data_IF_538822273172
#
_entry.id   IF_538822273172
#
_cell.length_a   1.000
_cell.length_b   1.000
_cell.length_c   1.000
_cell.angle_alpha   90.00
_cell.angle_beta   90.00
_cell.angle_gamma   90.00
#
_symmetry.space_group_name_H-M   'P 1'
#
loop_
_entity.id
_entity.type
_entity.pdbx_description
1 polymer ?
#
# COMPACT_ATOMS: atom_id res chain seq x y z
N UNK A 1 -46.07 -33.79 25.43
CA UNK A 1 -46.77 -33.14 24.55
C UNK A 1 -45.84 -31.17 24.80
N UNK A 2 -45.21 -31.17 25.89
CA UNK A 2 -44.36 -30.18 26.06
C UNK A 2 -43.39 -30.19 24.72
N UNK A 3 -42.30 -30.45 24.81
CA UNK A 3 -41.65 -30.88 23.59
C UNK A 3 -42.25 -30.85 22.51
N UNK A 4 -43.53 -30.94 21.57
CA UNK A 4 -44.18 -30.97 20.53
C UNK A 4 -44.41 -29.25 20.32
N UNK A 5 -44.73 -28.98 21.61
CA UNK A 5 -44.72 -27.58 21.43
C UNK A 5 -43.84 -26.21 21.02
N UNK A 6 -42.96 -26.52 21.88
CA UNK A 6 -41.84 -25.60 21.55
C UNK A 6 -40.89 -26.06 20.73
N UNK A 7 -41.27 -27.16 19.98
CA UNK A 7 -41.03 -27.89 18.59
C UNK A 7 -41.50 -26.96 17.29
N UNK A 8 -43.00 -26.83 17.76
CA UNK A 8 -43.57 -26.33 16.79
C UNK A 8 -43.45 -24.29 16.70
N UNK A 9 -43.32 -24.12 17.76
CA UNK A 9 -42.84 -22.56 18.14
C UNK A 9 -41.78 -21.93 17.79
N UNK A 10 -40.76 -22.96 17.67
CA UNK A 10 -39.41 -23.31 17.14
C UNK A 10 -39.55 -23.19 15.14
N UNK A 11 -40.51 -23.89 14.93
CA UNK A 11 -40.39 -23.63 13.84
C UNK A 11 -41.47 -22.67 12.85
N UNK A 12 -42.37 -22.04 13.81
CA UNK A 12 -42.85 -20.68 13.44
C UNK A 12 -41.82 -19.63 13.37
N UNK A 13 -41.07 -19.05 14.75
CA UNK A 13 -40.07 -18.35 14.56
C UNK A 13 -39.33 -19.05 13.34
N UNK A 14 -38.40 -19.61 13.20
CA UNK A 14 -37.37 -19.93 11.63
C UNK A 14 -38.28 -19.47 10.39
N UNK A 15 -39.81 -19.57 10.33
CA UNK A 15 -40.17 -19.50 9.52
C UNK A 15 -40.83 -18.02 9.07
N UNK A 16 -41.14 -17.45 10.14
CA UNK A 16 -41.08 -16.16 10.08
C UNK A 16 -40.10 -15.32 9.87
N UNK A 17 -38.59 -15.54 10.33
CA UNK A 17 -36.97 -15.54 10.18
C UNK A 17 -36.27 -15.95 8.92
N UNK A 18 -37.50 -16.48 7.76
CA UNK A 18 -37.18 -17.07 6.41
C UNK A 18 -36.69 -15.83 5.58
N UNK A 19 -36.85 -14.74 5.60
CA UNK A 19 -36.80 -13.65 4.50
C UNK A 19 -35.68 -12.59 5.17
N UNK A 20 -34.55 -12.87 5.47
CA UNK A 20 -33.55 -12.02 5.49
C UNK A 20 -33.49 -10.66 7.14
N UNK A 21 -33.14 -10.57 8.14
CA UNK A 21 -32.76 -10.03 8.57
C UNK A 21 -31.52 -10.84 9.12
N UNK A 22 -30.57 -10.23 9.23
CA UNK A 22 -29.06 -10.90 9.83
C UNK A 22 -29.58 -11.28 11.47
N UNK A 23 -30.00 -10.44 11.89
CA UNK A 23 -30.47 -10.02 13.71
C UNK A 23 -32.24 -10.40 13.76
N UNK A 24 -32.37 -10.97 14.67
CA UNK A 24 -32.91 -11.08 14.94
C UNK A 24 -34.06 -9.79 15.83
N UNK A 25 -35.43 -9.68 16.21
CA UNK A 25 -35.95 -8.57 16.58
C UNK A 25 -36.05 -9.23 18.07
N UNK A 26 -35.84 -8.25 19.12
CA UNK A 26 -35.97 -8.34 20.93
C UNK A 26 -36.84 -9.64 21.46
N UNK A 27 -38.04 -10.00 20.58
CA UNK A 27 -38.90 -10.53 20.92
C UNK A 27 -38.81 -12.12 20.45
N UNK A 28 -38.40 -12.22 19.21
CA UNK A 28 -37.82 -13.74 18.81
C UNK A 28 -36.60 -13.60 19.29
N UNK A 29 -35.60 -13.15 19.24
CA UNK A 29 -34.50 -13.27 20.15
C UNK A 29 -35.05 -13.93 21.86
N UNK A 30 -35.75 -13.11 22.25
CA UNK A 30 -36.04 -13.66 23.96
C UNK A 30 -36.87 -15.08 23.74
N UNK A 31 -37.49 -15.15 22.88
CA UNK A 31 -38.66 -16.45 22.63
C UNK A 31 -37.50 -17.67 22.09
N UNK A 32 -36.32 -17.19 21.28
CA UNK A 32 -35.36 -18.34 21.37
C UNK A 32 -34.37 -18.53 22.32
N UNK A 33 -34.51 -18.17 23.29
CA UNK A 33 -33.49 -18.11 24.29
C UNK A 33 -34.22 -19.15 25.20
N UNK A 34 -35.29 -18.78 25.33
CA UNK A 34 -36.46 -19.84 26.66
C UNK A 34 -36.58 -20.99 25.44
N UNK A 35 -36.75 -20.99 24.04
CA UNK A 35 -36.64 -22.34 23.40
C UNK A 35 -35.29 -23.37 23.97
N UNK A 36 -34.36 -22.53 23.48
CA UNK A 36 -32.84 -23.03 23.63
C UNK A 36 -32.49 -23.54 25.06
N UNK A 37 -32.78 -23.03 25.84
CA UNK A 37 -32.88 -23.59 27.34
C UNK A 37 -33.47 -24.27 27.67
N UNK A 38 -34.89 -24.53 27.32
CA UNK A 38 -35.47 -25.82 27.50
C UNK A 38 -35.49 -27.21 26.65
N UNK A 39 -34.72 -26.52 25.31
CA UNK A 39 -34.12 -27.61 24.62
C UNK A 39 -32.99 -28.79 25.10
N UNK A 40 -32.09 -27.83 25.70
CA UNK A 40 -31.21 -28.22 26.25
C UNK A 40 -30.76 -28.82 27.33
N UNK A 41 -32.50 -29.06 28.05
CA UNK A 41 -32.42 -29.48 29.40
C UNK A 41 -33.16 -31.23 28.91
N UNK A 42 -33.59 -31.23 27.93
CA UNK A 42 -34.24 -32.46 27.42
C UNK A 42 -33.49 -33.12 26.26
N UNK A 43 -32.59 -33.69 26.65
CA UNK A 43 -31.28 -34.46 25.46
C UNK A 43 -32.29 -35.85 24.22
N UNK A 44 -32.39 -34.61 23.65
CA UNK A 44 -33.03 -35.41 22.06
C UNK A 44 -32.96 -35.00 21.00
N UNK A 45 -31.51 -34.11 20.70
CA UNK A 45 -30.84 -33.35 19.75
C UNK A 45 -30.99 -34.11 18.57
N UNK A 46 -31.29 -35.26 18.22
CA UNK A 46 -31.75 -36.05 17.39
C UNK A 46 -33.38 -35.81 16.46
N UNK A 47 -34.05 -35.04 17.31
CA UNK A 47 -35.48 -34.69 16.93
C UNK A 47 -35.11 -33.46 16.28
N UNK A 48 -34.59 -32.56 16.66
CA UNK A 48 -33.91 -30.99 16.46
C UNK A 48 -33.50 -30.95 15.24
N UNK A 49 -32.15 -31.74 15.46
CA UNK A 49 -31.58 -32.19 13.52
C UNK A 49 -32.63 -32.24 12.65
N UNK A 50 -33.48 -33.46 13.14
CA UNK A 50 -34.40 -33.99 11.75
C UNK A 50 -35.42 -33.04 11.33
N UNK A 51 -35.60 -31.85 12.31
CA UNK A 51 -36.88 -30.75 12.46
C UNK A 51 -35.69 -29.76 11.22
N UNK A 52 -34.97 -29.28 12.02
CA UNK A 52 -33.71 -28.58 10.85
C UNK A 52 -33.47 -29.46 9.60
N UNK A 53 -33.54 -30.89 9.25
CA UNK A 53 -33.55 -31.50 7.70
C UNK A 53 -34.62 -30.94 7.25
N UNK A 54 -35.72 -30.81 7.55
CA UNK A 54 -37.12 -31.18 7.19
C UNK A 54 -37.71 -29.50 6.26
N UNK A 55 -36.74 -27.92 6.60
CA UNK A 55 -36.96 -27.13 6.47
C UNK A 55 -36.31 -26.96 5.10
N UNK A 56 -36.62 -25.88 4.41
CA UNK A 56 -36.07 -25.51 2.84
C UNK A 56 -34.92 -24.11 3.43
N UNK A 57 -34.26 -24.82 4.15
CA UNK A 57 -32.39 -23.71 3.41
C UNK A 57 -32.52 -22.58 3.93
N UNK A 58 -33.68 -22.06 4.51
CA UNK A 58 -33.52 -20.52 4.89
C UNK A 58 -33.69 -20.00 6.62
N UNK A 59 -32.52 -19.95 7.12
CA UNK A 59 -31.99 -19.62 8.34
C UNK A 59 -31.84 -18.47 8.91
N UNK A 60 -32.11 -17.30 9.76
CA UNK A 60 -31.70 -16.60 10.28
C UNK A 60 -30.28 -16.92 10.75
N UNK A 61 -29.14 -16.37 10.64
CA UNK A 61 -27.97 -16.51 10.76
C UNK A 61 -27.48 -16.79 12.60
N UNK A 62 -28.36 -15.73 13.60
CA UNK A 62 -28.03 -15.19 14.69
C UNK A 62 -28.82 -16.51 15.45
N UNK A 63 -29.80 -17.23 14.50
CA UNK A 63 -30.49 -18.46 14.65
C UNK A 63 -29.13 -19.44 15.19
N UNK A 64 -28.65 -19.57 13.64
CA UNK A 64 -27.69 -20.90 13.40
C UNK A 64 -26.40 -20.62 14.78
N UNK A 65 -26.09 -18.93 15.00
CA UNK A 65 -24.86 -18.51 16.11
C UNK A 65 -25.92 -19.26 17.23
N UNK A 66 -26.72 -19.38 17.91
CA UNK A 66 -27.07 -19.10 18.97
C UNK A 66 -26.88 -20.98 19.20
N UNK A 67 -27.50 -21.36 18.27
CA UNK A 67 -27.62 -23.05 18.20
C UNK A 67 -25.94 -23.81 18.40
N UNK A 68 -25.03 -23.01 17.55
CA UNK A 68 -23.99 -23.21 17.67
C UNK A 68 -23.22 -23.16 19.13
N UNK A 69 -23.29 -22.06 19.80
CA UNK A 69 -23.03 -21.40 20.90
C UNK A 69 -23.30 -22.38 21.83
N UNK A 70 -24.56 -22.60 22.02
CA UNK A 70 -24.70 -23.90 22.83
C UNK A 70 -24.76 -25.59 22.99
N UNK A 71 -24.02 -25.37 22.01
CA UNK A 71 -23.76 -26.82 21.67
C UNK A 71 -24.44 -27.96 21.07
N UNK A 72 -25.67 -27.39 20.24
CA UNK A 72 -26.84 -27.97 19.79
C UNK A 72 -26.30 -28.63 18.65
N UNK A 73 -25.72 -27.88 17.72
CA UNK A 73 -25.48 -28.01 16.26
C UNK A 73 -24.19 -27.37 15.84
N UNK A 74 -23.50 -27.39 15.59
CA UNK A 74 -22.11 -27.24 15.26
C UNK A 74 -22.31 -26.15 13.73
N UNK A 75 -21.60 -25.31 13.48
CA UNK A 75 -21.62 -24.52 12.52
C UNK A 75 -21.47 -25.24 10.98
N UNK A 76 -20.14 -26.12 11.33
CA UNK A 76 -19.71 -26.66 10.04
C UNK A 76 -20.40 -28.32 10.10
N UNK A 77 -21.34 -28.57 10.79
CA UNK A 77 -22.11 -29.71 10.77
C UNK A 77 -23.87 -28.75 9.80
N UNK A 78 -23.90 -28.05 10.12
CA UNK A 78 -25.02 -26.97 9.56
C UNK A 78 -24.99 -26.68 8.18
N UNK A 79 -23.66 -26.51 7.60
CA UNK A 79 -23.44 -26.60 6.46
C UNK A 79 -23.11 -27.79 5.47
N UNK A 80 -22.49 -28.62 5.88
CA UNK A 80 -22.79 -30.08 5.47
C UNK A 80 -23.92 -31.08 5.70
N UNK A 81 -24.61 -31.13 6.89
CA UNK A 81 -25.85 -32.48 6.96
C UNK A 81 -27.19 -31.25 6.51
N UNK A 82 -27.00 -29.66 6.17
CA UNK A 82 -28.31 -28.95 5.89
C UNK A 82 -28.14 -28.14 4.21
N UNK A 83 -27.25 -28.60 3.93
CA UNK A 83 -26.63 -28.25 2.36
C UNK A 83 -26.81 -26.63 2.36
N UNK A 84 -26.85 -26.17 3.48
CA UNK A 84 -26.77 -24.43 3.62
C UNK A 84 -25.79 -23.71 1.91
N UNK A 85 -26.71 -22.97 1.03
CA UNK A 85 -26.17 -22.57 -0.32
C UNK A 85 -24.87 -21.38 0.01
N UNK A 86 -23.94 -22.03 -0.36
CA UNK A 86 -22.13 -21.17 -0.20
C UNK A 86 -22.21 -20.29 -0.33
N UNK A 87 -23.07 -19.65 -1.37
CA UNK A 87 -22.62 -18.29 -2.16
C UNK A 87 -23.46 -17.44 -0.99
N UNK A 88 -24.79 -17.74 -0.18
CA UNK A 88 -25.65 -17.10 0.47
C UNK A 88 -25.13 -16.87 1.96
N UNK A 89 -24.22 -18.25 2.28
CA UNK A 89 -23.33 -17.99 3.30
C UNK A 89 -22.06 -17.21 3.19
N UNK A 90 -21.34 -17.13 2.20
CA UNK A 90 -20.61 -15.65 2.05
C UNK A 90 -20.73 -14.70 1.66
N UNK A 91 -22.21 -14.55 1.43
CA UNK A 91 -22.52 -13.01 0.99
C UNK A 91 -22.98 -12.59 3.07
N UNK A 92 -23.77 -13.19 3.47
CA UNK A 92 -24.14 -12.71 5.13
C UNK A 92 -22.76 -12.81 5.93
N UNK A 93 -21.89 -13.56 5.48
CA UNK A 93 -20.64 -13.29 6.51
C UNK A 93 -19.79 -11.94 5.98
N UNK A 94 -19.98 -11.85 4.49
CA UNK A 94 -19.10 -10.60 4.22
C UNK A 94 -19.94 -9.27 4.77
N UNK A 95 -21.73 -9.74 4.69
CA UNK A 95 -21.98 -7.75 5.16
C UNK A 95 -22.51 -8.33 6.32
N UNK A 96 -22.09 -8.58 7.57
CA UNK A 96 -21.64 -9.13 9.02
C UNK A 96 -20.20 -8.42 8.75
N UNK A 97 -19.15 -8.31 8.17
CA UNK A 97 -17.78 -8.03 8.06
C UNK A 97 -17.77 -6.30 7.88
N UNK A 98 -18.56 -6.18 7.51
CA UNK A 98 -18.83 -4.50 6.94
C UNK A 98 -19.89 -4.13 8.03
N UNK A 99 -20.57 -4.49 8.70
CA UNK A 99 -21.24 -4.26 10.14
C UNK A 99 -20.64 -3.70 11.02
N UNK A 100 -21.11 -2.39 11.60
CA UNK A 100 -20.30 -1.55 12.57
C UNK A 100 -21.09 -2.22 14.19
N UNK A 101 -22.15 -3.50 13.67
CA UNK A 101 -22.83 -3.52 15.11
C UNK A 101 -22.60 -4.23 15.79
N UNK A 102 -21.88 -4.46 17.07
CA UNK A 102 -21.63 -4.95 17.93
C UNK A 102 -21.99 -7.07 18.14
N UNK A 103 -23.00 -7.17 18.03
CA UNK A 103 -23.87 -8.41 18.06
C UNK A 103 -23.15 -8.83 16.93
N UNK A 104 -23.29 -8.67 15.24
CA UNK A 104 -23.15 -9.26 14.09
C UNK A 104 -21.79 -9.30 14.29
N UNK A 105 -20.38 -8.63 14.75
CA UNK A 105 -19.29 -8.71 14.94
C UNK A 105 -18.94 -9.61 15.89
N UNK A 106 -19.44 -9.99 16.76
CA UNK A 106 -19.68 -11.61 17.77
C UNK A 106 -19.86 -12.55 17.00
N UNK A 107 -21.28 -12.47 16.30
CA UNK A 107 -21.55 -13.60 15.43
C UNK A 107 -20.80 -13.98 14.43
N UNK A 108 -20.17 -12.75 13.91
CA UNK A 108 -19.23 -13.18 12.76
C UNK A 108 -17.65 -13.97 12.99
N UNK A 109 -17.65 -13.45 14.75
CA UNK A 109 -16.06 -14.13 14.84
C UNK A 109 -16.20 -15.41 15.40
N UNK A 110 -17.37 -15.59 15.96
CA UNK A 110 -17.38 -16.78 16.64
C UNK A 110 -17.93 -17.94 15.34
N UNK A 111 -18.20 -17.70 14.59
CA UNK A 111 -18.63 -18.45 12.98
C UNK A 111 -17.67 -18.21 12.12
N UNK A 112 -17.01 -17.51 11.99
CA UNK A 112 -16.20 -17.43 11.27
C UNK A 112 -14.91 -18.03 11.99
N UNK A 113 -14.57 -17.83 13.04
CA UNK A 113 -13.67 -18.69 14.36
C UNK A 113 -13.64 -20.17 14.10
N UNK A 114 -14.83 -21.21 14.13
CA UNK A 114 -15.08 -22.11 13.67
C UNK A 114 -14.92 -23.06 12.29
N UNK A 115 -15.01 -21.88 11.48
CA UNK A 115 -14.50 -22.54 9.93
C UNK A 115 -13.05 -22.48 10.12
N UNK A 116 -12.55 -21.47 10.38
CA UNK A 116 -11.07 -20.91 10.06
C UNK A 116 -9.96 -22.06 11.09
N UNK A 117 -10.71 -22.67 11.94
CA UNK A 117 -9.54 -23.89 12.34
C UNK A 117 -9.61 -25.54 11.67
N UNK A 118 -10.26 -25.47 10.49
CA UNK A 118 -10.48 -26.30 9.72
C UNK A 118 -8.84 -25.51 8.65
N UNK A 119 -8.43 -24.44 8.60
CA UNK A 119 -7.33 -24.37 8.54
C UNK A 119 -6.07 -24.76 8.48
N UNK A 120 -6.29 -24.68 10.06
CA UNK A 120 -5.33 -25.58 10.84
C UNK A 120 -4.75 -27.28 10.88
N UNK A 121 -5.59 -28.29 10.00
CA UNK A 121 -5.62 -29.56 9.86
C UNK A 121 -4.98 -29.78 8.50
N UNK A 122 -4.10 -30.97 8.42
CA UNK A 122 -3.28 -31.19 7.26
C UNK A 122 -3.95 -31.36 5.85
N UNK A 123 -4.08 -31.08 4.62
CA UNK A 123 -4.71 -30.42 3.39
C UNK A 123 -5.24 -32.40 2.55
N UNK A 124 -6.31 -32.32 3.02
CA UNK A 124 -6.94 -33.81 2.10
C UNK A 124 -7.89 -33.01 1.88
N UNK A 125 -8.34 -32.32 0.67
CA UNK A 125 -9.89 -32.10 0.08
C UNK A 125 -10.58 -30.77 -0.16
N UNK A 126 -9.33 -30.25 -1.14
CA UNK A 126 -9.86 -29.20 -2.34
C UNK A 126 -11.30 -29.60 -2.53
N UNK A 127 -12.23 -30.63 -2.31
CA UNK A 127 -13.66 -30.60 -2.72
C UNK A 127 -14.45 -30.31 -1.01
N UNK A 128 -14.11 -29.96 -0.04
CA UNK A 128 -14.52 -29.65 0.97
C UNK A 128 -15.57 -28.53 1.29
N UNK A 129 -16.46 -28.10 1.51
CA UNK A 129 -17.52 -26.89 0.98
C UNK A 129 -17.01 -26.01 2.11
N UNK A 130 -16.48 -26.01 3.37
CA UNK A 130 -15.95 -25.01 4.10
C UNK A 130 -14.78 -24.77 3.80
N UNK A 131 -13.81 -25.18 2.86
CA UNK A 131 -12.43 -24.66 3.01
C UNK A 131 -13.24 -23.75 1.64
N UNK A 132 -14.29 -24.02 0.91
CA UNK A 132 -14.32 -23.09 -0.47
C UNK A 132 -14.77 -21.81 0.04
N UNK A 133 -16.03 -21.97 0.98
CA UNK A 133 -16.64 -21.06 2.17
C UNK A 133 -15.17 -19.76 2.29
N UNK A 134 -14.38 -19.86 3.13
CA UNK A 134 -12.68 -19.98 3.41
C UNK A 134 -12.15 -19.09 2.64
N UNK A 135 -12.08 -19.59 1.61
CA UNK A 135 -11.46 -18.98 -0.08
C UNK A 135 -12.21 -17.63 0.15
N UNK A 136 -13.45 -18.33 -0.24
CA UNK A 136 -14.25 -17.38 -1.58
C UNK A 136 -14.48 -15.59 -0.02
N UNK A 137 -14.92 -16.11 1.03
CA UNK A 137 -15.04 -14.93 2.02
C UNK A 137 -13.73 -14.36 2.22
N UNK A 138 -12.39 -15.13 2.41
CA UNK A 138 -10.79 -14.51 2.63
C UNK A 138 -10.74 -13.56 1.00
N UNK A 139 -11.16 -14.02 -0.29
CA UNK A 139 -10.59 -13.02 -1.16
C UNK A 139 -12.08 -12.34 -1.48
N UNK A 140 -13.63 -12.15 -1.31
CA UNK A 140 -13.97 -11.07 -1.43
C UNK A 140 -13.80 -10.18 -0.21
N UNK A 141 -13.35 -10.75 1.17
CA UNK A 141 -13.40 -9.45 2.09
C UNK A 141 -12.24 -8.51 1.94
N UNK A 142 -10.75 -9.01 1.51
CA UNK A 142 -9.83 -8.69 0.91
C UNK A 142 -10.03 -7.24 -0.22
N UNK A 143 -10.97 -7.68 -0.99
CA UNK A 143 -11.51 -6.27 -1.75
C UNK A 143 -12.48 -5.72 -1.44
N UNK A 144 -13.38 -5.86 -0.38
CA UNK A 144 -14.13 -5.09 0.40
C UNK A 144 -12.79 -3.90 1.21
N UNK A 145 -12.09 -4.50 2.00
CA UNK A 145 -10.77 -4.03 3.20
C UNK A 145 -10.17 -2.78 2.17
N UNK A 146 -10.04 -2.88 1.16
CA UNK A 146 -8.65 -2.32 -0.18
C UNK A 146 -10.11 -1.34 -0.41
N UNK A 147 -11.16 -1.19 -0.44
CA UNK A 147 -12.25 -0.33 -0.91
C UNK A 147 -12.48 0.57 0.40
N UNK A 148 -12.70 0.06 1.31
CA UNK A 148 -12.81 0.99 2.48
C UNK A 148 -11.83 0.12 4.06
N UNK A 149 -10.66 0.63 3.76
CA UNK A 149 -9.81 0.59 5.38
C UNK A 149 -10.20 0.58 6.32
N UNK A 150 -11.16 0.95 6.70
CA UNK A 150 -12.20 0.88 8.33
C UNK A 150 -12.96 -0.09 8.74
N UNK A 151 -12.76 -1.07 7.35
CA UNK A 151 -13.83 -2.29 7.33
C UNK A 151 -13.51 -3.79 8.35
N UNK A 152 -11.89 -3.40 8.42
CA UNK A 152 -11.00 -4.45 9.24
C UNK A 152 -11.49 -4.89 10.81
N UNK A 153 -12.46 -4.33 11.28
CA UNK A 153 -13.02 -4.45 12.76
C UNK A 153 -12.64 -6.03 13.03
N UNK A 154 -13.69 -7.01 12.57
CA UNK A 154 -13.41 -8.68 12.72
C UNK A 154 -11.86 -9.22 12.23
N UNK A 155 -10.97 -8.94 11.66
CA UNK A 155 -9.65 -9.02 11.88
C UNK A 155 -8.88 -9.08 13.48
N UNK A 156 -9.00 -7.64 13.68
CA UNK A 156 -9.16 -7.70 15.16
C UNK A 156 -9.72 -8.36 15.67
N UNK A 157 -10.98 -8.80 15.79
CA UNK A 157 -11.46 -9.72 16.73
C UNK A 157 -11.66 -11.09 16.74
N UNK A 158 -10.80 -11.93 15.23
CA UNK A 158 -10.13 -13.12 15.21
C UNK A 158 -9.35 -12.83 16.05
N UNK A 159 -7.99 -12.36 15.74
CA UNK A 159 -6.75 -12.09 16.37
C UNK A 159 -7.12 -12.16 18.01
N UNK A 160 -8.08 -11.66 18.29
CA UNK A 160 -8.10 -11.75 19.69
C UNK A 160 -8.78 -13.25 20.21
N UNK A 161 -9.16 -13.79 19.19
CA UNK A 161 -10.07 -14.83 19.37
C UNK A 161 -9.18 -16.01 19.87
N UNK A 162 -10.27 -16.89 21.50
CA UNK A 162 -9.69 -17.88 22.17
C UNK A 162 -9.78 -19.30 20.81
N UNK A 163 -10.48 -19.38 20.04
CA UNK A 163 -10.55 -20.51 19.38
C UNK A 163 -9.58 -20.68 18.09
N UNK A 164 -8.77 -19.50 17.88
CA UNK A 164 -7.66 -19.90 16.98
C UNK A 164 -6.13 -19.77 17.66
N UNK A 165 -5.45 -20.82 16.72
CA UNK A 165 -4.40 -21.11 17.49
C UNK A 165 -3.45 -19.66 16.37
N UNK A 166 -2.46 -19.12 17.12
CA UNK A 166 -1.13 -18.43 16.50
C UNK A 166 -1.05 -18.66 15.22
N UNK A 167 -1.13 -19.74 15.20
CA UNK A 167 -0.45 -20.03 13.40
C UNK A 167 -1.60 -20.04 12.51
N UNK A 168 -2.50 -20.49 12.84
CA UNK A 168 -4.03 -19.93 11.86
C UNK A 168 -3.78 -18.60 11.92
N UNK A 169 -3.90 -17.91 13.09
CA UNK A 169 -3.94 -16.17 12.67
C UNK A 169 -2.88 -15.89 11.67
N UNK A 170 -1.76 -16.41 11.81
CA UNK A 170 -0.87 -16.11 10.47
C UNK A 170 -1.14 -16.52 9.56
N UNK A 171 -2.05 -17.45 9.01
CA UNK A 171 -2.32 -17.99 7.51
C UNK A 171 -3.07 -17.24 7.28
N UNK A 172 -4.58 -17.27 7.85
CA UNK A 172 -5.12 -15.99 7.42
C UNK A 172 -4.62 -14.84 6.82
N UNK A 173 -3.92 -14.41 8.14
CA UNK A 173 -3.40 -13.06 7.53
C UNK A 173 -2.61 -13.19 6.51
N UNK A 174 -1.84 -13.53 6.30
CA UNK A 174 -0.80 -13.86 4.97
C UNK A 174 -1.56 -13.98 3.39
N UNK A 175 -2.89 -15.18 3.44
CA UNK A 175 -4.17 -15.47 2.78
C UNK A 175 -4.75 -13.87 2.59
N UNK A 176 -5.11 -13.29 3.90
CA UNK A 176 -5.41 -11.70 3.19
C UNK A 176 -4.65 -11.06 2.88
N UNK A 177 -3.41 -10.48 3.18
CA UNK A 177 -2.46 -9.90 2.45
C UNK A 177 -1.72 -9.70 0.75
N UNK A 178 -2.08 -11.41 0.50
CA UNK A 178 -1.71 -11.88 -0.66
C UNK A 178 -2.84 -11.52 -1.32
N UNK A 179 -4.10 -11.83 -0.85
CA UNK A 179 -5.20 -11.33 -1.83
C UNK A 179 -4.97 -10.03 -2.42
N UNK A 180 -4.21 -9.15 -1.37
CA UNK A 180 -5.31 -7.38 -1.40
C UNK A 180 -3.54 -7.08 -2.19
N UNK A 181 -2.60 -7.95 -2.34
CA UNK A 181 -1.54 -7.36 -2.93
C UNK A 181 -1.04 -7.73 -4.38
N UNK A 182 -2.55 -8.94 -4.56
CA UNK A 182 -2.84 -9.35 -6.25
C UNK A 182 -4.29 -8.39 -6.57
N UNK A 183 -4.64 -7.75 -6.48
CA UNK A 183 -5.87 -7.15 -6.52
C UNK A 183 -5.73 -6.12 -7.84
N UNK A 184 -6.80 -6.80 -8.66
CA UNK A 184 -6.58 -5.63 -10.11
C UNK A 184 -6.70 -3.71 -9.66
N UNK A 185 -5.98 -3.63 -10.08
CA UNK A 185 -6.25 -1.72 -9.69
C UNK A 185 -5.77 -1.03 -10.96
N UNK A 186 -6.62 0.31 -11.20
CA UNK A 186 -5.70 0.95 -12.11
C UNK A 186 -4.34 1.38 -11.98
N UNK A 187 -3.82 1.57 -10.54
CA UNK A 187 -2.31 1.83 -10.24
C UNK A 187 -1.20 0.47 -10.47
N UNK A 188 -1.01 0.32 -11.92
CA UNK A 188 -0.56 -0.68 -12.23
C UNK A 188 1.45 -0.49 -12.31
N UNK A 189 2.21 -0.84 -12.31
CA UNK A 189 3.83 -0.66 -12.62
C UNK A 189 4.13 0.17 -13.49
N UNK A 190 3.54 0.24 -14.37
CA UNK A 190 3.81 1.88 -14.99
C UNK A 190 3.44 3.21 -14.69
N UNK A 191 2.33 3.18 -14.19
CA UNK A 191 2.03 4.12 -13.66
C UNK A 191 2.30 4.68 -11.86
N UNK A 192 2.54 3.48 -11.19
CA UNK A 192 3.51 3.31 -10.20
C UNK A 192 5.25 3.76 -10.57
N UNK A 193 5.67 3.52 -11.69
CA UNK A 193 7.01 4.14 -11.50
C UNK A 193 7.02 5.52 -11.81
N UNK A 194 6.11 5.87 -12.60
CA UNK A 194 6.05 7.62 -12.49
C UNK A 194 5.73 8.24 -11.53
N UNK A 195 4.62 7.76 -10.66
CA UNK A 195 4.32 8.53 -9.61
C UNK A 195 5.07 8.19 -8.19
N UNK A 196 5.22 7.00 -7.70
CA UNK A 196 5.94 6.00 -6.71
C UNK A 196 6.41 7.75 -5.49
N UNK A 197 6.80 8.69 -6.17
CA UNK A 197 7.53 9.71 -5.11
C UNK A 197 6.28 10.81 -4.89
N UNK A 198 5.29 11.02 -5.70
CA UNK A 198 4.16 11.30 -5.28
C UNK A 198 2.98 10.85 -3.86
N UNK A 199 3.41 9.70 -4.56
CA UNK A 199 2.29 9.05 -3.38
C UNK A 199 2.40 8.92 -2.15
N UNK A 200 1.22 9.39 -1.17
CA UNK A 200 1.61 9.42 0.24
C UNK A 200 0.42 8.17 0.79
N UNK A 201 0.84 7.26 1.60
CA UNK A 201 -0.04 6.35 2.38
C UNK A 201 -0.68 7.13 3.07
N UNK A 202 -2.29 7.04 2.74
CA UNK A 202 -3.48 7.10 3.74
C UNK A 202 -3.14 6.37 5.29
N UNK A 203 -3.88 7.30 5.80
CA UNK A 203 -3.44 6.82 7.42
C UNK A 203 -4.41 5.60 8.23
N UNK A 204 -5.90 5.47 7.36
CA UNK A 204 -6.22 4.46 6.74
C UNK A 204 -5.91 3.15 6.59
N UNK A 205 -5.06 3.11 5.89
CA UNK A 205 -4.30 2.31 4.96
C UNK A 205 -2.66 1.87 5.83
N UNK A 206 -2.11 3.29 6.24
CA UNK A 206 -1.06 2.95 7.15
C UNK A 206 -1.76 1.83 8.59
N UNK A 207 -2.58 2.13 9.07
CA UNK A 207 -3.07 1.88 10.56
C UNK A 207 -3.45 -0.36 10.01
N UNK A 208 -4.19 0.16 9.14
CA UNK A 208 -4.69 -1.62 8.43
C UNK A 208 -3.07 -2.32 8.03
N UNK A 209 -2.47 -1.92 7.59
CA UNK A 209 -1.25 -2.92 7.24
C UNK A 209 0.04 -2.61 8.01
N UNK A 210 -0.06 -1.52 9.50
CA UNK A 210 0.76 -1.59 10.66
C UNK A 210 0.19 -2.97 11.05
N UNK A 211 -1.41 -3.43 11.36
CA UNK A 211 -2.04 -4.90 11.61
C UNK A 211 -1.12 -5.69 11.11
N UNK A 212 -1.23 -5.67 10.00
CA UNK A 212 -0.69 -6.78 9.20
C UNK A 212 0.85 -7.36 9.23
N UNK A 213 1.70 -6.33 9.76
CA UNK A 213 3.17 -6.22 9.90
C UNK A 213 3.68 -6.75 11.12
N UNK A 214 2.31 -6.59 12.38
CA UNK A 214 2.61 -6.73 13.85
C UNK A 214 2.01 -8.52 13.97
N UNK A 215 1.83 -8.77 13.14
CA UNK A 215 0.64 -10.05 13.11
C UNK A 215 1.79 -11.70 12.29
N UNK A 216 2.58 -10.50 11.16
CA UNK A 216 3.15 -11.54 10.41
C UNK A 216 4.92 -11.70 10.60
N UNK A 217 5.73 -12.64 10.18
CA UNK A 217 6.77 -12.60 10.35
C UNK A 217 7.67 -11.70 9.29
N UNK A 218 8.48 -11.15 9.57
CA UNK A 218 9.28 -10.22 8.66
C UNK A 218 9.56 -10.93 7.35
N UNK A 219 10.13 -12.22 7.40
CA UNK A 219 10.84 -12.97 6.59
C UNK A 219 8.97 -13.53 5.62
N UNK A 220 8.44 -14.32 5.91
CA UNK A 220 6.72 -14.07 5.72
C UNK A 220 6.31 -12.63 4.66
N UNK A 221 6.54 -11.70 4.85
CA UNK A 221 5.92 -10.55 4.37
C UNK A 221 7.56 -9.96 3.13
N UNK A 222 8.30 -10.57 3.27
CA UNK A 222 9.98 -10.57 2.05
C UNK A 222 9.12 -11.22 0.98
N UNK A 223 9.00 -12.84 1.66
CA UNK A 223 8.66 -13.62 0.40
C UNK A 223 7.31 -13.84 0.26
N UNK A 224 6.24 -12.99 0.72
CA UNK A 224 4.89 -12.33 -0.31
C UNK A 224 5.31 -11.76 -0.95
N UNK A 225 5.61 -10.27 -0.73
CA UNK A 225 6.23 -9.58 -2.00
C UNK A 225 6.53 -9.98 -3.09
N UNK A 226 7.72 -10.91 -2.98
CA UNK A 226 8.79 -11.32 -3.73
C UNK A 226 7.90 -12.26 -4.86
N UNK A 227 7.09 -13.33 -4.14
CA UNK A 227 5.98 -13.94 -4.76
C UNK A 227 4.71 -13.37 -5.95
N UNK A 228 4.17 -11.82 -5.23
CA UNK A 228 3.05 -11.48 -5.73
C UNK A 228 3.92 -11.02 -7.07
N UNK A 229 5.58 -10.62 -6.92
CA UNK A 229 5.97 -10.12 -7.97
C UNK A 229 6.15 -11.09 -8.99
N UNK A 230 7.07 -12.05 -8.71
CA UNK A 230 7.52 -13.06 -9.64
C UNK A 230 5.99 -14.40 -10.30
N UNK A 231 5.14 -14.10 -9.66
CA UNK A 231 3.99 -14.81 -10.52
C UNK A 231 2.71 -13.89 -10.90
N UNK A 232 2.65 -12.05 -10.19
CA UNK A 232 1.15 -11.92 -10.56
C UNK A 232 1.99 -10.42 -10.72
N UNK A 233 2.54 -9.56 -11.35
CA UNK A 233 3.38 -8.50 -11.40
C UNK A 233 2.36 -7.71 -11.99
N UNK A 234 1.54 -8.07 -13.30
CA UNK A 234 0.65 -7.16 -14.25
C UNK A 234 -0.51 -7.25 -13.18
N UNK A 235 -1.19 -7.74 -12.13
CA UNK A 235 -1.91 -7.89 -11.78
C UNK A 235 -1.80 -6.93 -9.87
N UNK A 236 -0.24 -6.88 -9.94
CA UNK A 236 0.07 -6.33 -8.45
C UNK A 236 -0.45 -4.96 -8.19
N UNK A 237 -0.56 -4.98 -7.03
CA UNK A 237 -1.66 -3.84 -6.51
C UNK A 237 -0.35 -2.85 -5.79
N UNK A 238 0.21 -2.00 -6.65
CA UNK A 238 1.45 -1.16 -6.56
C UNK A 238 1.46 0.12 -5.89
N UNK A 239 0.55 0.31 -5.45
CA UNK A 239 -0.53 1.01 -4.63
C UNK A 239 0.01 0.60 -2.98
N UNK A 240 -0.69 -0.51 -2.74
CA UNK A 240 -0.47 -1.06 -1.70
C UNK A 240 0.56 -1.84 -1.21
N UNK A 241 1.64 -2.00 -2.35
CA UNK A 241 3.03 -2.55 -2.30
C UNK A 241 3.90 -1.42 -1.53
N UNK A 242 3.64 -0.15 -2.32
CA UNK A 242 4.60 0.46 -1.88
C UNK A 242 4.18 1.02 -0.66
N UNK A 243 3.10 1.24 -0.32
CA UNK A 243 1.87 1.47 1.09
C UNK A 243 3.05 0.48 2.22
N UNK A 244 2.76 -0.36 1.45
CA UNK A 244 3.87 -1.90 2.58
C UNK A 244 4.72 -1.53 2.86
N UNK A 245 5.83 -1.10 2.52
CA UNK A 245 7.18 -0.99 2.25
C UNK A 245 7.24 0.77 3.34
N UNK A 246 6.81 1.41 2.97
CA UNK A 246 6.75 2.72 4.05
C UNK A 246 5.86 2.61 5.35
N UNK A 247 5.01 1.55 4.84
CA UNK A 247 4.63 1.32 6.50
C UNK A 247 5.41 0.69 7.38
N UNK A 248 6.41 -0.34 6.37
CA UNK A 248 7.10 -1.37 7.06
C UNK A 248 8.50 -0.54 7.81
N UNK A 249 8.80 0.72 6.83
CA UNK A 249 10.15 1.85 7.23
C UNK A 249 9.76 2.64 8.72
N UNK A 250 8.27 2.82 8.53
CA UNK A 250 7.83 3.55 9.70
C UNK A 250 7.72 2.77 11.11
N UNK A 251 7.50 1.90 11.04
CA UNK A 251 6.78 0.32 12.08
C UNK A 251 8.31 -0.06 12.76
N UNK A 252 8.79 -0.93 11.32
CA UNK A 252 10.29 -1.02 11.87
C UNK A 252 11.50 -1.02 11.60
N UNK A 253 11.95 0.47 11.86
CA UNK A 253 12.91 0.75 11.34
C UNK A 253 14.34 0.16 11.93
N UNK A 254 14.31 -0.10 12.79
CA UNK A 254 15.04 -1.06 13.07
C UNK A 254 15.79 -2.36 12.24
N UNK A 255 14.69 -2.87 11.54
CA UNK A 255 14.83 -3.65 10.43
C UNK A 255 15.02 -3.00 9.22
N UNK A 256 15.35 -1.79 8.81
CA UNK A 256 15.16 -1.33 7.33
C UNK A 256 16.74 -1.47 6.78
N UNK A 257 17.77 -2.20 7.39
CA UNK A 257 18.68 -2.40 6.83
C UNK A 257 18.51 -4.12 6.06
N UNK A 258 17.70 -4.35 7.02
CA UNK A 258 17.51 -6.22 6.44
C UNK A 258 16.54 -6.46 5.33
N UNK A 259 15.64 -5.15 5.45
CA UNK A 259 14.85 -4.70 3.90
C UNK A 259 15.57 -4.60 2.57
N UNK A 260 16.69 -3.54 2.72
CA UNK A 260 17.07 -3.14 2.31
C UNK A 260 17.82 -4.74 1.07
N UNK A 261 18.77 -5.08 2.22
CA UNK A 261 19.78 -6.47 1.47
C UNK A 261 18.78 -7.46 0.59
N UNK A 262 17.70 -7.41 1.51
CA UNK A 262 16.83 -8.91 0.52
C UNK A 262 16.43 -7.84 -0.55
N UNK A 263 16.13 -7.09 -0.68
CA UNK A 263 15.90 -6.27 -2.01
C UNK A 263 16.41 -5.94 -3.18
N UNK A 264 17.82 -5.62 -2.51
CA UNK A 264 19.52 -6.24 -3.67
C UNK A 264 19.25 -7.02 -4.23
N UNK A 265 18.88 -8.08 -2.81
CA UNK A 265 19.61 -9.76 -3.48
C UNK A 265 18.94 -9.66 -4.22
N UNK A 266 17.23 -9.92 -4.57
CA UNK A 266 16.06 -9.75 -5.10
C UNK A 266 16.31 -9.13 -6.97
N UNK A 267 16.83 -7.97 -6.21
CA UNK A 267 16.86 -7.31 -7.99
C UNK A 267 18.08 -7.65 -8.17
N UNK A 268 19.55 -8.60 -7.73
CA UNK A 268 20.24 -9.02 -8.19
C UNK A 268 19.93 -10.33 -8.87
N UNK A 269 19.32 -11.15 -8.12
CA UNK A 269 18.28 -12.45 -8.58
C UNK A 269 18.11 -12.09 -9.96
N UNK A 270 16.89 -10.93 -10.07
CA UNK A 270 15.99 -10.45 -11.67
C UNK A 270 16.88 -9.76 -12.75
N UNK A 271 18.33 -9.67 -12.92
CA UNK A 271 18.98 -8.94 -13.34
C UNK A 271 20.42 -10.41 -14.10
N UNK A 272 20.14 -11.36 -13.10
CA UNK A 272 21.01 -12.56 -13.65
C UNK A 272 19.78 -13.86 -14.58
N UNK A 273 18.53 -13.18 -14.14
CA UNK A 273 17.46 -13.86 -15.04
C UNK A 273 17.71 -14.51 -16.68
N UNK A 274 16.84 -15.01 -17.41
CA UNK A 274 16.97 -14.71 -18.83
C UNK A 274 15.94 -13.52 -19.60
N UNK A 275 17.05 -13.05 -20.64
CA UNK A 275 16.30 -11.60 -21.37
C UNK A 275 14.61 -11.94 -22.14
N UNK A 276 13.61 -11.78 -20.86
CA UNK A 276 12.71 -12.27 -21.49
C UNK A 276 11.23 -11.01 -21.02
N UNK A 277 10.50 -10.75 -21.91
CA UNK A 277 9.10 -9.78 -21.60
C UNK A 277 9.02 -9.85 -20.01
N UNK A 278 8.61 -11.31 -19.61
CA UNK A 278 8.27 -11.12 -18.28
C UNK A 278 10.01 -10.67 -17.20
N UNK A 279 11.02 -10.87 -17.76
CA UNK A 279 12.48 -10.83 -16.90
C UNK A 279 12.35 -9.15 -16.55
N UNK A 280 11.68 -8.21 -17.89
CA UNK A 280 11.93 -7.11 -17.83
C UNK A 280 10.74 -6.47 -16.65
N UNK A 281 9.70 -7.10 -16.86
CA UNK A 281 9.13 -6.74 -15.56
C UNK A 281 9.03 -6.61 -14.36
N UNK A 282 9.88 -7.57 -14.33
CA UNK A 282 10.41 -7.80 -12.71
C UNK A 282 11.28 -7.32 -11.84
N UNK A 283 12.40 -6.92 -13.39
CA UNK A 283 13.44 -5.94 -12.71
C UNK A 283 12.99 -4.87 -12.74
N UNK A 284 12.04 -4.21 -13.67
CA UNK A 284 11.72 -3.06 -12.99
C UNK A 284 10.47 -2.74 -11.83
N UNK A 285 9.93 -4.00 -11.49
CA UNK A 285 9.50 -3.85 -10.27
C UNK A 285 10.52 -3.88 -9.23
N UNK A 286 11.49 -4.74 -9.27
CA UNK A 286 12.20 -4.77 -8.42
C UNK A 286 12.91 -3.29 -7.63
N UNK A 287 13.29 -2.76 -9.03
CA UNK A 287 14.18 -1.41 -8.84
C UNK A 287 13.00 -0.17 -8.40
N UNK A 288 11.69 -0.20 -8.88
CA UNK A 288 10.85 0.62 -8.18
C UNK A 288 10.93 0.38 -6.67
N UNK A 289 10.68 -1.28 -6.32
CA UNK A 289 10.96 -1.05 -4.90
C UNK A 289 11.80 -0.61 -4.40
N UNK A 290 12.71 -0.67 -4.81
CA UNK A 290 14.48 -0.67 -3.59
C UNK A 290 14.35 1.11 -4.18
N UNK A 291 13.91 1.89 -5.25
CA UNK A 291 13.88 3.06 -5.06
C UNK A 291 13.04 3.63 -4.23
N UNK A 292 11.90 2.85 -4.09
CA UNK A 292 10.85 3.70 -2.97
C UNK A 292 11.65 3.21 -1.35
N UNK A 293 12.39 2.49 -1.43
CA UNK A 293 12.63 2.11 0.06
C UNK A 293 13.74 3.52 0.38
N UNK A 294 14.78 3.76 -0.85
CA UNK A 294 15.71 5.08 -0.44
C UNK A 294 14.97 5.79 -0.52
N UNK A 295 13.79 6.58 -0.61
CA UNK A 295 13.04 7.60 -0.67
C UNK A 295 12.37 7.48 1.15
N UNK A 296 11.95 6.15 1.08
CA UNK A 296 11.84 6.49 3.06
C UNK A 296 12.63 6.33 3.71
N UNK A 297 13.48 5.67 3.63
CA UNK A 297 14.53 5.71 4.71
C UNK A 297 15.88 6.78 4.63
N UNK A 298 15.54 7.98 4.62
CA UNK A 298 16.48 9.02 4.73
C UNK A 298 17.37 9.28 5.43
N UNK A 299 17.87 8.21 6.49
CA UNK A 299 18.56 7.86 7.39
C UNK A 299 19.93 7.04 6.98
N UNK A 300 19.70 5.92 5.73
CA UNK A 300 20.57 5.04 5.18
C UNK A 300 20.94 5.26 4.07
N UNK A 301 20.45 6.12 2.91
CA UNK A 301 21.37 5.69 1.76
C UNK A 301 20.07 6.41 0.63
N UNK A 302 20.45 7.96 0.58
CA UNK A 302 19.50 8.24 -0.67
C UNK A 302 20.18 7.69 -2.01
N UNK A 303 18.84 7.24 -3.14
CA UNK A 303 19.52 6.45 -4.03
C UNK A 303 21.19 6.62 -4.46
N UNK A 304 21.29 7.90 -5.22
CA UNK A 304 22.31 8.24 -5.58
C UNK A 304 23.29 7.79 -5.07
N UNK A 305 23.90 7.74 -3.84
CA UNK A 305 24.80 7.06 -2.78
C UNK A 305 24.75 5.24 -3.02
N UNK A 306 23.54 4.73 -3.00
CA UNK A 306 23.61 2.88 -3.53
C UNK A 306 24.28 3.13 -4.95
N UNK A 307 23.98 3.92 -5.67
CA UNK A 307 23.87 3.65 -6.80
C UNK A 307 25.20 4.01 -7.36
N UNK A 308 26.02 4.61 -6.28
CA UNK A 308 27.54 5.27 -6.41
C UNK A 308 28.65 3.60 -6.09
N UNK A 309 27.85 2.71 -5.12
CA UNK A 309 28.51 1.60 -4.55
C UNK A 309 28.08 0.67 -4.77
N UNK A 310 26.76 0.35 -6.25
CA UNK A 310 26.64 -0.52 -6.93
C UNK A 310 27.53 -1.73 -7.85
N UNK A 311 28.03 -2.71 -7.79
CA UNK A 311 29.30 -3.15 -8.29
C UNK A 311 28.62 -4.39 -8.84
N UNK A 312 27.45 -4.04 -9.94
CA UNK A 312 27.19 -5.45 -10.52
C UNK A 312 28.69 -5.84 -11.28
N UNK A 313 28.50 -7.31 -11.87
CA UNK A 313 29.21 -8.18 -12.84
C UNK A 313 28.88 -8.00 -14.01
N UNK A 314 30.01 -7.98 -15.05
CA UNK A 314 29.84 -7.84 -16.35
C UNK A 314 28.24 -8.34 -17.23
N UNK A 315 27.77 -9.45 -16.47
CA UNK A 315 26.57 -9.76 -17.28
C UNK A 315 25.53 -9.25 -16.74
N UNK A 316 25.33 -8.82 -15.85
CA UNK A 316 24.32 -7.87 -14.64
C UNK A 316 24.68 -6.47 -14.92
N UNK A 317 25.53 -6.03 -15.23
CA UNK A 317 25.70 -4.53 -15.92
C UNK A 317 24.95 -4.81 -16.97
N UNK A 318 25.43 -5.23 -18.27
CA UNK A 318 24.58 -5.30 -19.41
C UNK A 318 22.91 -5.22 -19.17
N UNK A 319 22.24 -6.17 -18.26
CA UNK A 319 21.14 -5.93 -18.26
C UNK A 319 20.45 -4.96 -17.58
N UNK A 320 21.54 -4.60 -16.37
CA UNK A 320 21.06 -3.37 -15.70
C UNK A 320 21.45 -2.25 -16.29
N UNK A 321 22.10 -1.63 -17.51
CA UNK A 321 22.19 -0.32 -18.32
C UNK A 321 21.25 -0.72 -19.46
N UNK A 322 20.26 -1.64 -19.67
CA UNK A 322 19.59 -2.19 -20.61
C UNK A 322 18.11 -1.79 -20.45
N UNK A 323 17.73 -2.43 -19.01
CA UNK A 323 16.96 -1.65 -17.85
C UNK A 323 16.51 -0.07 -17.67
N UNK A 324 18.29 0.62 -17.71
CA UNK A 324 17.95 1.97 -17.39
C UNK A 324 17.51 2.66 -18.38
N UNK A 325 18.34 2.22 -19.56
CA UNK A 325 18.12 2.93 -21.15
C UNK A 325 16.59 2.85 -21.54
N UNK A 326 15.74 1.89 -21.62
CA UNK A 326 14.33 1.20 -21.47
C UNK A 326 13.49 2.16 -20.69
N UNK A 327 14.44 2.83 -19.39
CA UNK A 327 13.50 3.10 -18.48
C UNK A 327 13.49 4.93 -18.44
N UNK A 328 14.62 5.59 -19.74
CA UNK A 328 14.72 7.09 -19.60
C UNK A 328 13.48 7.89 -20.12
N UNK A 329 12.31 7.50 -21.17
CA UNK A 329 11.89 7.89 -21.34
C UNK A 329 10.70 8.38 -19.93
N UNK A 330 10.39 7.37 -19.12
CA UNK A 330 9.66 7.50 -18.15
C UNK A 330 10.04 7.91 -16.61
N UNK A 331 11.75 8.27 -16.51
CA UNK A 331 12.71 7.95 -15.72
C UNK A 331 12.32 9.52 -14.88
N UNK A 332 12.51 9.54 -13.47
CA UNK A 332 12.97 10.84 -12.68
C UNK A 332 13.80 11.45 -13.19
N UNK A 333 14.25 12.98 -13.51
CA UNK A 333 15.24 13.85 -13.49
C UNK A 333 15.89 14.09 -12.45
N UNK A 334 15.59 13.42 -10.95
CA UNK A 334 15.96 12.90 -9.76
C UNK A 334 17.30 11.73 -9.57
N UNK A 335 16.58 10.74 -10.73
CA UNK A 335 17.35 9.74 -10.80
C UNK A 335 18.39 9.63 -11.97
N UNK A 336 18.16 10.21 -13.13
CA UNK A 336 18.94 10.59 -14.17
C UNK A 336 20.07 11.34 -13.90
N UNK A 337 19.77 12.45 -12.55
CA UNK A 337 21.15 13.14 -12.47
C UNK A 337 21.92 12.36 -11.24
N UNK A 338 21.29 11.69 -10.61
CA UNK A 338 22.14 10.73 -10.01
C UNK A 338 23.13 9.82 -10.25
N UNK A 339 22.22 9.54 -11.49
CA UNK A 339 23.38 8.32 -13.03
C UNK A 339 24.27 8.89 -13.65
N UNK A 340 24.04 10.26 -13.72
CA UNK A 340 24.76 11.09 -14.44
C UNK A 340 26.21 11.24 -13.73
N UNK A 341 25.99 11.80 -12.42
CA UNK A 341 27.01 12.26 -11.48
C UNK A 341 27.32 11.79 -10.61
N UNK A 342 26.72 10.37 -10.09
CA UNK A 342 27.43 9.64 -8.90
C UNK A 342 27.52 7.93 -9.51
N UNK A 343 28.52 8.21 -11.08
CA UNK A 343 28.90 6.62 -11.44
C UNK A 343 29.72 5.75 -10.47
N UNK A 344 28.98 4.38 -10.47
CA UNK A 344 29.89 3.72 -9.72
C UNK A 344 31.11 3.34 -10.37
N UNK A 345 32.22 2.83 -9.92
CA UNK A 345 33.01 2.50 -9.88
C UNK A 345 33.09 1.22 -10.81
N UNK A 346 33.06 0.89 -12.28
CA UNK A 346 32.90 -0.62 -12.92
C UNK A 346 34.30 -1.03 -13.26
N UNK A 347 34.48 -2.64 -13.53
CA UNK A 347 35.50 -2.79 -14.35
C UNK A 347 35.56 -2.03 -15.90
N UNK A 348 36.87 -2.64 -16.58
CA UNK A 348 36.92 -1.39 -17.64
C UNK A 348 36.01 -2.41 -18.78
N UNK A 349 36.34 -3.54 -18.71
CA UNK A 349 35.04 -4.44 -20.05
C UNK A 349 33.32 -3.45 -19.92
N UNK A 350 32.75 -3.10 -18.89
CA UNK A 350 31.24 -2.53 -18.53
C UNK A 350 32.02 -0.84 -19.03
N UNK A 351 32.87 -0.16 -18.93
CA UNK A 351 32.69 1.52 -18.84
C UNK A 351 32.17 2.13 -20.34
N UNK A 352 32.18 1.02 -21.38
CA UNK A 352 31.59 1.38 -22.76
C UNK A 352 30.26 1.62 -23.06
N UNK A 353 29.48 0.28 -21.87
CA UNK A 353 28.44 0.59 -21.59
C UNK A 353 27.76 1.61 -21.23
N UNK A 354 28.44 1.37 -19.61
CA UNK A 354 28.42 2.81 -18.94
C UNK A 354 27.94 4.12 -19.30
N UNK A 355 29.19 4.80 -20.49
CA UNK A 355 29.96 5.96 -20.81
C UNK A 355 28.42 6.21 -21.79
N UNK A 356 28.14 5.07 -22.27
CA UNK A 356 26.92 5.42 -23.89
C UNK A 356 25.59 5.49 -23.33
N UNK A 357 25.36 4.86 -22.15
CA UNK A 357 24.07 4.97 -21.11
C UNK A 357 24.28 6.82 -20.41
N UNK A 358 25.16 6.64 -19.77
CA UNK A 358 25.10 8.08 -19.78
C UNK A 358 25.17 9.16 -20.42
N UNK A 359 25.63 9.30 -21.85
CA UNK A 359 25.26 10.00 -22.61
C UNK A 359 24.31 10.25 -23.08
N UNK A 360 22.79 8.72 -22.95
CA UNK A 360 21.66 8.93 -23.11
C UNK A 360 21.06 9.60 -22.08
N UNK A 361 21.66 9.66 -21.26
CA UNK A 361 20.58 9.83 -19.78
C UNK A 361 21.09 11.59 -19.60
N UNK A 362 22.16 11.91 -20.15
CA UNK A 362 22.33 13.38 -19.93
C UNK A 362 21.49 14.14 -21.19
N UNK A 363 21.43 13.59 -22.57
CA UNK A 363 20.33 13.85 -23.84
C UNK A 363 18.85 14.24 -23.15
N UNK A 364 18.50 12.85 -22.41
CA UNK A 364 16.83 13.15 -22.26
C UNK A 364 16.85 13.83 -20.74
N UNK A 365 17.82 14.22 -19.82
CA UNK A 365 17.57 14.87 -18.71
C UNK A 365 17.95 16.44 -19.65
N UNK A 366 18.37 16.98 -20.39
CA UNK A 366 18.64 18.14 -20.79
C UNK A 366 17.09 18.25 -21.80
N UNK A 367 16.49 17.92 -22.35
CA UNK A 367 15.20 17.61 -23.28
C UNK A 367 14.29 17.55 -21.97
N UNK A 368 13.99 16.78 -21.14
CA UNK A 368 13.05 17.22 -19.64
C UNK A 368 13.12 18.72 -19.02
N UNK A 369 14.52 19.07 -19.35
CA UNK A 369 14.28 20.40 -18.66
C UNK A 369 14.22 21.33 -19.61
N UNK A 370 14.54 21.47 -21.28
CA UNK A 370 13.82 22.34 -21.89
C UNK A 370 15.85 23.03 -22.30
N UNK A 371 16.89 22.54 -21.71
CA UNK A 371 18.12 22.39 -22.01
C UNK A 371 18.27 23.80 -20.47
N UNK A 372 17.34 23.92 -19.90
CA UNK A 372 17.41 24.34 -18.10
C UNK A 372 18.64 23.39 -17.46
N UNK A 373 18.98 24.27 -16.06
CA UNK A 373 19.52 23.59 -15.35
C UNK A 373 18.89 22.95 -14.06
N UNK A 374 18.50 21.28 -14.54
CA UNK A 374 17.69 21.06 -13.15
C UNK A 374 18.24 20.61 -11.83
N UNK A 375 19.32 20.68 -11.55
CA UNK A 375 19.77 20.97 -10.07
C UNK A 375 18.64 21.79 -9.79
N UNK A 376 17.96 21.66 -8.70
CA UNK A 376 17.70 23.40 -7.75
C UNK A 376 18.93 23.82 -6.71
N UNK A 377 18.05 24.54 -5.92
CA UNK A 377 19.22 25.30 -4.60
C UNK A 377 19.54 24.23 -4.10
N UNK A 378 18.68 22.87 -3.55
CA UNK A 378 18.63 22.30 -2.26
C UNK A 378 18.87 20.54 -3.15
N UNK A 379 19.86 20.04 -2.65
CA UNK A 379 20.52 19.04 -2.88
C UNK A 379 19.07 18.00 -2.86
N UNK A 380 18.02 18.11 -2.27
CA UNK A 380 17.14 17.22 -2.08
C UNK A 380 16.71 17.43 -3.58
N UNK A 381 16.31 15.74 -4.01
CA UNK A 381 15.91 15.65 -5.77
C UNK A 381 14.34 15.72 -5.30
N UNK A 382 13.46 16.43 -4.80
CA UNK A 382 12.11 16.95 -5.58
C UNK A 382 11.77 17.06 -6.76
N UNK A 383 10.86 15.82 -7.37
CA UNK A 383 10.53 16.11 -8.63
C UNK A 383 9.30 16.52 -8.75
N UNK A 384 9.01 17.92 -8.33
CA UNK A 384 7.91 19.15 -8.52
C UNK A 384 8.40 19.36 -9.90
N UNK A 385 7.20 19.73 -11.11
CA UNK A 385 7.60 20.11 -12.19
C UNK A 385 7.59 21.58 -11.79
N UNK A 386 7.61 22.18 -10.77
CA UNK A 386 7.92 23.17 -9.97
C UNK A 386 9.24 23.07 -9.44
N UNK A 387 10.26 22.54 -9.31
CA UNK A 387 10.93 22.65 -8.26
C UNK A 387 11.54 23.58 -8.26
N UNK A 388 12.03 25.08 -9.45
CA UNK A 388 12.56 26.04 -9.14
C UNK A 388 11.68 26.87 -7.96
N UNK A 389 10.50 27.10 -8.23
CA UNK A 389 9.55 27.93 -7.44
C UNK A 389 9.41 27.19 -6.12
N UNK A 390 9.34 25.89 -5.71
CA UNK A 390 9.40 25.42 -4.72
C UNK A 390 10.85 25.82 -3.56
N UNK A 391 11.76 25.58 -4.57
CA UNK A 391 12.93 26.75 -3.64
C UNK A 391 12.83 28.01 -3.43
N UNK A 392 11.93 28.47 -4.69
CA UNK A 392 11.78 29.73 -4.25
C UNK A 392 11.05 30.03 -2.69
N UNK A 393 10.36 29.38 -2.53
CA UNK A 393 9.81 29.55 -1.47
C UNK A 393 9.78 28.72 -0.31
N UNK A 394 10.88 27.99 -0.01
CA UNK A 394 11.84 27.82 0.93
C UNK A 394 12.86 28.51 1.13
N UNK A 395 13.15 29.35 0.52
CA UNK A 395 14.51 30.45 0.79
C UNK A 395 13.67 31.90 0.96
N UNK A 396 12.39 32.05 0.66
CA UNK A 396 11.79 32.98 1.32
C UNK A 396 11.29 32.66 2.81
N UNK A 397 10.79 31.96 2.78
CA UNK A 397 10.53 31.13 4.46
C UNK A 397 11.57 31.37 5.12
N UNK A 398 12.86 31.14 4.55
CA UNK A 398 13.78 30.46 5.69
C UNK A 398 14.62 32.65 5.71
N UNK A 399 14.34 33.44 4.89
CA UNK A 399 14.51 34.58 4.43
C UNK A 399 13.32 35.85 5.87
N UNK A 400 12.13 35.02 5.44
CA UNK A 400 10.93 35.69 6.43
C UNK A 400 11.45 35.58 7.90
N UNK A 401 11.77 34.19 8.49
CA UNK A 401 12.68 33.85 9.31
C UNK A 401 13.74 34.56 10.13
N UNK A 402 14.62 34.66 8.99
CA UNK A 402 16.03 34.95 9.70
C UNK A 402 16.62 36.07 9.16
N UNK A 403 15.94 37.28 7.81
CA UNK A 403 16.36 38.27 7.43
C UNK A 403 17.61 38.08 6.76
N UNK A 404 18.18 36.94 6.46
CA UNK A 404 19.51 36.38 5.53
C UNK A 404 19.22 35.86 4.63
N UNK A 405 20.12 36.26 3.29
CA UNK A 405 20.13 34.99 2.53
C UNK A 405 20.85 33.93 2.66
N UNK A 406 20.12 32.57 2.57
CA UNK A 406 20.52 31.46 2.60
C UNK A 406 22.11 31.36 2.20
N UNK A 407 22.69 30.51 2.92
CA UNK A 407 23.81 29.91 2.04
C UNK A 407 24.25 29.58 0.46
N UNK A 408 23.35 28.50 0.54
CA UNK A 408 23.08 27.66 -0.57
C UNK A 408 23.05 29.02 -1.56
N UNK A 409 21.97 30.03 -1.86
CA UNK A 409 21.50 31.26 -2.76
C UNK A 409 23.25 32.02 -2.99
N UNK A 410 23.80 32.01 -2.14
CA UNK A 410 25.51 32.63 -2.48
C UNK A 410 26.03 31.64 -3.25
N UNK A 411 26.36 30.65 -2.70
CA UNK A 411 26.73 29.42 -3.02
C UNK A 411 26.52 29.24 -4.92
N UNK A 412 25.35 29.51 -5.01
CA UNK A 412 24.78 28.95 -6.49
C UNK A 412 25.16 30.59 -7.23
N UNK A 413 25.28 31.59 -6.75
CA UNK A 413 25.61 32.77 -7.44
C UNK A 413 26.66 32.61 -7.68
N UNK A 414 28.14 31.96 -6.77
CA UNK A 414 29.59 31.84 -7.23
C UNK A 414 30.14 30.99 -7.87
N UNK A 415 29.40 29.37 -7.81
CA UNK A 415 29.50 28.42 -8.12
C UNK A 415 28.82 28.09 -9.77
N UNK A 416 27.50 28.22 -9.72
CA UNK A 416 26.40 27.88 -10.44
C UNK A 416 25.98 29.21 -11.05
N UNK A 417 26.81 30.13 -11.44
CA UNK A 417 26.32 31.44 -12.14
C UNK A 417 25.20 30.87 -13.02
N UNK A 418 25.59 30.54 -14.63
CA UNK A 418 24.15 29.79 -14.93
C UNK A 418 23.15 29.87 -14.97
N UNK A 419 22.86 28.36 -13.75
CA UNK A 419 21.79 28.46 -13.00
C UNK A 419 20.61 29.54 -12.28
N UNK A 420 22.01 30.43 -11.97
CA UNK A 420 21.50 31.20 -10.91
C UNK A 420 21.13 32.50 -11.66
N UNK A 421 21.48 32.63 -12.82
CA UNK A 421 21.07 33.99 -13.69
C UNK A 421 19.92 33.66 -14.37
N UNK A 422 20.47 32.42 -15.16
CA UNK A 422 19.31 31.69 -16.50
C UNK A 422 18.26 31.44 -15.92
N UNK A 423 18.20 30.29 -14.89
CA UNK A 423 16.71 29.92 -14.04
C UNK A 423 16.16 30.83 -12.75
N UNK A 424 17.27 30.92 -11.50
CA UNK A 424 16.44 31.06 -10.15
C UNK A 424 16.57 32.52 -10.11
N UNK A 425 16.75 33.34 -11.01
CA UNK A 425 16.43 35.06 -10.92
C UNK A 425 15.15 35.06 -11.50
N UNK A 426 15.15 34.59 -12.80
CA UNK A 426 13.63 34.41 -13.37
C UNK A 426 12.76 34.06 -12.86
N UNK A 427 12.85 32.56 -12.17
CA UNK A 427 11.85 31.97 -11.28
C UNK A 427 11.79 32.81 -10.28
N UNK A 428 12.16 33.65 -9.44
CA UNK A 428 12.15 34.50 -8.51
C UNK A 428 11.49 35.80 -8.71
N UNK A 429 11.75 36.28 -9.85
CA UNK A 429 10.97 37.55 -10.45
C UNK A 429 10.12 37.68 -10.53
N UNK A 430 9.56 36.31 -11.33
CA UNK A 430 8.30 36.00 -12.04
C UNK A 430 7.12 34.83 -11.37
N UNK A 431 7.87 34.30 -10.10
CA UNK A 431 6.67 33.56 -9.84
C UNK A 431 5.42 34.46 -8.86
N UNK A 432 4.08 34.15 -8.97
CA UNK A 432 3.15 34.70 -8.08
C UNK A 432 2.71 33.77 -7.03
N UNK A 433 3.66 32.72 -6.76
CA UNK A 433 3.35 31.48 -5.57
C UNK A 433 3.22 32.13 -4.02
N UNK A 434 4.20 33.52 -4.14
CA UNK A 434 4.59 33.93 -2.59
C UNK A 434 4.22 35.49 -2.47
N UNK A 435 4.39 36.27 -1.26
CA UNK A 435 3.77 37.16 -0.67
C UNK A 435 4.80 38.33 -1.91
N UNK A 436 4.26 39.62 -2.70
CA UNK A 436 5.13 40.37 -3.65
C UNK A 436 5.86 41.13 -2.66
N UNK A 437 5.63 41.65 -1.15
CA UNK A 437 6.33 42.34 -0.62
C UNK A 437 7.37 41.81 -0.06
N UNK A 438 6.97 40.12 0.82
CA UNK A 438 8.65 39.30 0.88
C UNK A 438 9.48 38.97 -0.16
N UNK A 439 9.44 39.24 -1.46
CA UNK A 439 9.91 38.78 -2.71
C UNK A 439 10.68 39.83 -2.85
N UNK A 440 9.58 41.23 -3.19
CA UNK A 440 10.35 42.19 -3.53
C UNK A 440 11.58 42.68 -2.55
N UNK A 441 11.58 42.60 -0.84
CA UNK A 441 12.37 42.66 -0.39
C UNK A 441 13.58 41.79 -0.32
N UNK A 442 13.58 40.38 -0.67
CA UNK A 442 14.61 40.00 -0.55
C UNK A 442 15.23 40.02 -2.52
N UNK A 443 14.56 40.43 -3.39
CA UNK A 443 15.39 41.00 -4.44
C UNK A 443 16.48 42.24 -4.35
N UNK A 444 15.74 43.36 -3.26
CA UNK A 444 16.18 44.13 -3.25
C UNK A 444 17.54 44.01 -2.15
N UNK A 445 17.38 42.81 -1.52
CA UNK A 445 18.43 42.51 -0.33
C UNK A 445 19.58 41.62 -1.31
N UNK A 446 19.34 41.11 -2.21
CA UNK A 446 19.88 40.78 -3.41
C UNK A 446 21.12 41.63 -4.13
N UNK A 447 20.40 42.85 -4.66
CA UNK A 447 20.69 43.23 -5.33
C UNK A 447 21.39 44.46 -4.33
N UNK A 448 21.65 44.92 -3.02
CA UNK A 448 22.67 45.30 -2.42
C UNK A 448 23.22 45.00 -2.01
N UNK A 449 23.53 43.39 -2.69
CA UNK A 449 24.90 42.42 -2.28
C UNK A 449 25.43 42.27 -3.38
N UNK A 450 25.35 43.06 -4.18
CA UNK A 450 25.73 42.79 -5.78
C UNK A 450 25.64 41.76 -6.36
N UNK A 451 24.59 40.93 -6.28
CA UNK A 451 24.24 39.71 -6.86
C UNK A 451 22.66 39.64 -7.85
N UNK A 452 22.83 40.54 -8.67
CA UNK A 452 21.79 40.69 -9.22
C UNK A 452 22.49 41.51 -10.96
N UNK A 453 22.85 40.68 -11.88
CA UNK A 453 23.04 41.66 -13.06
C UNK A 453 22.52 42.85 -13.04
N UNK A 454 22.95 44.40 -13.18
CA UNK A 454 22.34 45.58 -13.34
C UNK A 454 21.14 45.67 -14.26
N UNK A 455 21.27 44.85 -15.68
CA UNK A 455 20.49 45.29 -16.46
C UNK A 455 19.21 44.28 -16.30
N UNK A 456 19.39 43.14 -15.66
CA UNK A 456 17.97 42.65 -15.12
C UNK A 456 17.16 43.35 -13.87
N UNK A 457 18.02 43.74 -12.89
CA UNK A 457 17.49 44.47 -11.36
C UNK A 457 16.61 45.23 -12.18
N UNK A 458 17.12 46.41 -13.38
CA UNK A 458 16.68 47.47 -13.82
C UNK A 458 15.33 47.35 -14.72
N UNK A 459 15.38 46.25 -15.46
CA UNK A 459 14.52 45.61 -15.92
C UNK A 459 13.31 45.18 -15.16
N UNK A 460 13.10 44.48 -14.11
CA UNK A 460 12.22 44.19 -12.91
C UNK A 460 11.44 45.16 -12.87
N UNK A 461 12.41 46.59 -11.75
CA UNK A 461 12.02 47.32 -11.10
C UNK A 461 11.30 48.11 -12.29
N UNK A 462 11.46 48.27 -13.83
CA UNK A 462 10.76 49.35 -14.42
C UNK A 462 9.22 48.09 -14.89
N UNK A 463 9.00 46.89 -14.81
CA UNK A 463 7.82 46.04 -14.97
C UNK A 463 6.91 46.28 -13.32
N UNK A 464 7.59 46.30 -12.06
CA UNK A 464 6.94 46.84 -11.28
C UNK A 464 6.20 48.09 -10.95
N UNK A 465 7.01 49.23 -12.02
CA UNK A 465 6.34 50.29 -11.97
C UNK A 465 5.39 50.50 -12.88
N UNK A 466 5.19 49.87 -13.48
CA UNK A 466 3.80 49.66 -15.29
C UNK A 466 2.79 49.03 -14.12
N UNK A 467 3.06 48.14 -13.26
CA UNK A 467 1.69 47.70 -12.54
C UNK A 467 1.20 48.44 -11.75
N UNK A 468 1.66 49.46 -10.89
CA UNK A 468 1.45 50.22 -10.25
C UNK A 468 0.56 51.35 -10.76
N UNK A 469 0.66 51.59 -11.86
CA UNK A 469 0.07 52.89 -12.73
C UNK A 469 -0.43 52.59 -14.15
N UNK A 470 -1.13 51.49 -14.45
CA UNK A 470 -2.47 50.73 -14.52
C UNK A 470 -3.35 50.35 -14.42
#
# INVERSE_FOLDING_TARGET
MILFKNIEELNELLTRNKDMSMLLNEKDRNTLDNLIDELSKDINSNLLKTILGLQENKYSIEIIWQLHMKQIVDFTEFITCYKWDRDQIVKILLCMSESKEKLCQEILTDLLGSLLILLSGEPNHKFDPHVQIIQQFLTQSSLIIIRNPDIWIYLKNLKCSSCLIKSTIQKIFKIMLKNMLIADVNFHLNVAYEQYRLYKTPDSIYNMLKMFLDELNDDDIYTLIQNVITQHSEKANWKLILSLISTFVKTKSHLCHVLKLKLEEFFNQTLSESTTEKSFLMQKAALLMFRHCCLEIGLWSEYNRWYSTYKPNVDTAKVFYSLLTELLPIDLPAALAAHINTQPKLTESCGNIQSNYVKKAQAQLTKINHGEDYMGLFKNYDDCQNRHESDIVKVLESFKSTGQVMRVVLEACVFRNKYFTGTFLKTLMNTQLVDNELRNRFIEKLNSMNKIPKNMYTKWKQEQHSIYFS
#
